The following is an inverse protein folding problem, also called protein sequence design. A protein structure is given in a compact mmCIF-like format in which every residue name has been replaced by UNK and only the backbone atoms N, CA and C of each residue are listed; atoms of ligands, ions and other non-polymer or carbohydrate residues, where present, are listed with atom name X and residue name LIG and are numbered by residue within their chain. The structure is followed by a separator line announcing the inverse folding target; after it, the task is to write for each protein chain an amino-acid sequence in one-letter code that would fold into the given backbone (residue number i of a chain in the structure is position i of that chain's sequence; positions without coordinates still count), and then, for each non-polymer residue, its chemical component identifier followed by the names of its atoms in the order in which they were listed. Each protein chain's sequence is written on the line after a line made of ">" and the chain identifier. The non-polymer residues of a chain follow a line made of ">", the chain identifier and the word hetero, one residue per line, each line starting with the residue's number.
data_IF_207479417049
#
_entry.id   IF_207479417049
#
_cell.length_a   1.000
_cell.length_b   1.000
_cell.length_c   1.000
_cell.angle_alpha   90.00
_cell.angle_beta   90.00
_cell.angle_gamma   90.00
#
_symmetry.space_group_name_H-M   'P 1'
#
loop_
_entity.id
_entity.type
_entity.pdbx_description
1 polymer ?
#
# COMPACT_ATOMS: atom_id res chain seq x y z
N UNK A 1 -15.64 -23.50 -6.66
CA UNK A 1 -14.32 -23.17 -7.04
C UNK A 1 -14.75 -21.66 -6.74
N UNK A 2 -13.12 -21.61 -5.97
CA UNK A 2 -12.22 -20.67 -5.49
C UNK A 2 -12.02 -19.69 -5.68
N UNK A 3 -12.32 -18.23 -6.85
CA UNK A 3 -11.77 -17.52 -7.40
C UNK A 3 -11.19 -16.35 -6.98
N UNK A 4 -9.80 -16.55 -6.81
CA UNK A 4 -9.02 -15.76 -6.19
C UNK A 4 -9.06 -14.04 -6.99
N UNK A 5 -8.85 -14.33 -8.18
CA UNK A 5 -8.65 -13.39 -9.17
C UNK A 5 -9.82 -13.73 -10.42
N UNK A 6 -10.67 -13.19 -10.13
CA UNK A 6 -11.10 -12.64 -11.61
C UNK A 6 -11.47 -11.77 -12.46
N UNK A 7 -10.63 -11.77 -13.59
CA UNK A 7 -10.84 -11.29 -14.80
C UNK A 7 -10.34 -9.85 -14.71
N UNK A 8 -9.16 -9.56 -14.28
CA UNK A 8 -8.41 -8.70 -14.05
C UNK A 8 -7.68 -7.81 -15.28
N UNK A 9 -7.42 -6.55 -15.64
CA UNK A 9 -6.65 -5.95 -16.69
C UNK A 9 -6.03 -5.02 -15.77
N UNK A 10 -4.68 -4.87 -16.14
CA UNK A 10 -3.45 -4.10 -15.63
C UNK A 10 -2.56 -4.29 -16.40
N UNK A 11 -1.47 -2.76 -16.59
CA UNK A 11 -0.22 -2.49 -16.56
C UNK A 11 0.17 -1.86 -15.50
N UNK A 12 1.93 -1.99 -15.52
CA UNK A 12 2.92 -1.01 -14.99
C UNK A 12 4.09 -0.76 -15.85
N UNK A 13 4.15 0.34 -16.03
CA UNK A 13 5.12 0.90 -16.66
C UNK A 13 6.54 0.88 -15.90
N UNK A 14 7.81 0.78 -16.71
CA UNK A 14 9.03 0.67 -16.43
C UNK A 14 9.45 2.03 -15.13
N UNK A 15 9.88 1.89 -13.94
CA UNK A 15 9.90 2.72 -13.21
C UNK A 15 8.79 3.46 -12.30
N UNK A 16 7.71 3.03 -12.67
CA UNK A 16 6.55 3.28 -12.05
C UNK A 16 6.41 2.47 -10.53
N UNK A 17 6.08 3.17 -9.80
CA UNK A 17 5.12 2.94 -8.35
C UNK A 17 3.20 2.48 -8.42
N UNK A 18 3.41 0.92 -8.78
CA UNK A 18 1.75 0.71 -8.72
C UNK A 18 1.08 0.04 -7.61
N UNK A 19 0.43 0.53 -7.52
CA UNK A 19 -0.20 -0.01 -5.61
C UNK A 19 -1.75 -0.67 -6.28
N UNK A 20 -2.12 -2.19 -5.55
CA UNK A 20 -3.10 -2.80 -5.46
C UNK A 20 -4.11 -2.25 -4.00
N UNK A 21 -4.59 -1.54 -3.98
CA UNK A 21 -5.41 -1.19 -2.68
C UNK A 21 -6.52 -1.88 -2.53
N UNK A 22 -7.14 -2.53 -1.05
CA UNK A 22 -8.34 -3.26 -1.10
C UNK A 22 -8.34 -4.18 0.48
N UNK A 23 -9.32 -4.14 0.73
CA UNK A 23 -9.66 -5.05 1.66
C UNK A 23 -8.72 -6.69 1.96
N UNK A 24 -8.87 -7.33 3.04
CA UNK A 24 -8.38 -8.98 2.86
C UNK A 24 -9.10 -9.15 2.46
N UNK A 25 -8.42 -10.62 1.63
CA UNK A 25 -9.31 -11.34 0.57
C UNK A 25 -9.62 -10.64 -0.67
N UNK A 26 -9.51 -9.76 -1.02
CA UNK A 26 -9.73 -8.92 -2.49
C UNK A 26 -9.17 -9.67 -3.46
N UNK A 27 -7.89 -10.49 -3.34
CA UNK A 27 -7.09 -11.09 -4.36
C UNK A 27 -5.65 -10.46 -4.56
N UNK A 28 -5.38 -9.16 -3.69
CA UNK A 28 -3.72 -8.23 -3.96
C UNK A 28 -2.99 -9.53 -3.54
N UNK A 29 -2.53 -10.68 -2.53
CA UNK A 29 -1.88 -10.84 -2.83
C UNK A 29 -1.43 -12.20 -3.00
N UNK A 30 -2.61 -12.59 -3.85
CA UNK A 30 -2.82 -14.14 -4.95
C UNK A 30 -2.28 -12.93 -6.50
N UNK A 31 -2.63 -11.87 -6.52
CA UNK A 31 -1.85 -11.04 -7.88
C UNK A 31 -0.43 -10.87 -8.02
N UNK A 32 -0.01 -10.97 -6.56
CA UNK A 32 1.34 -10.45 -6.29
C UNK A 32 2.01 -11.95 -6.63
N UNK A 33 1.48 -13.20 -6.19
CA UNK A 33 1.86 -14.81 -6.37
C UNK A 33 2.36 -14.55 -7.36
N UNK A 34 1.14 -14.42 -8.57
CA UNK A 34 1.25 -14.72 -9.95
C UNK A 34 2.58 -13.68 -10.59
N UNK A 35 2.97 -13.00 -10.12
CA UNK A 35 3.83 -11.83 -11.06
C UNK A 35 4.73 -12.49 -10.14
N UNK A 36 4.89 -12.88 -9.29
CA UNK A 36 6.32 -13.63 -8.57
C UNK A 36 6.82 -14.89 -9.00
N UNK A 37 5.73 -15.30 -10.04
CA UNK A 37 6.12 -16.32 -10.06
C UNK A 37 5.91 -17.42 -9.48
N UNK A 38 5.30 -17.66 -8.22
CA UNK A 38 5.30 -18.09 -6.86
C UNK A 38 3.84 -19.26 -6.96
N UNK A 39 2.63 -18.97 -8.28
CA UNK A 39 1.36 -18.95 -8.42
C UNK A 39 1.11 -19.09 -9.46
N UNK A 40 0.22 -20.05 -10.11
CA UNK A 40 0.34 -20.31 -11.46
C UNK A 40 -0.70 -19.13 -11.90
N UNK A 41 -0.66 -19.29 -13.26
CA UNK A 41 -2.16 -18.34 -13.86
C UNK A 41 -3.21 -19.13 -14.24
N UNK A 42 -3.89 -19.04 -14.13
CA UNK A 42 -4.86 -20.37 -14.66
C UNK A 42 -5.92 -19.99 -15.82
N UNK A 43 -5.81 -18.82 -15.82
CA UNK A 43 -6.86 -18.09 -17.34
C UNK A 43 -6.13 -16.48 -17.59
N UNK A 44 -6.45 -16.20 -19.09
CA UNK A 44 -5.88 -15.11 -18.86
C UNK A 44 -4.35 -14.91 -19.70
N UNK A 45 -3.91 -13.64 -19.84
CA UNK A 45 -2.42 -13.56 -20.08
C UNK A 45 -1.98 -12.75 -18.67
N UNK A 46 -0.87 -13.59 -18.70
CA UNK A 46 0.01 -12.01 -17.61
C UNK A 46 1.59 -12.33 -18.42
N UNK A 47 2.36 -11.14 -18.52
CA UNK A 47 4.03 -10.60 -18.96
C UNK A 47 4.68 -9.92 -17.68
N UNK A 48 5.34 -10.63 -17.46
CA UNK A 48 6.49 -9.78 -16.73
C UNK A 48 7.80 -9.68 -16.87
N UNK A 49 8.36 -8.25 -16.83
CA UNK A 49 9.62 -8.15 -17.75
C UNK A 49 9.44 -8.68 -19.00
N UNK A 50 8.76 -8.59 -19.56
CA UNK A 50 8.52 -9.01 -21.41
C UNK A 50 8.35 -10.50 -21.41
N UNK A 51 8.24 -11.60 -19.91
CA UNK A 51 8.25 -12.82 -20.13
C UNK A 51 6.84 -13.71 -20.07
N UNK A 52 6.89 -14.77 -19.87
CA UNK A 52 5.73 -15.68 -19.38
C UNK A 52 5.50 -15.82 -18.09
N UNK A 53 5.43 -15.79 -16.96
CA UNK A 53 5.37 -16.38 -15.52
C UNK A 53 5.37 -18.01 -15.21
N UNK A 54 4.53 -18.47 -15.94
CA UNK A 54 4.06 -20.22 -16.39
C UNK A 54 5.64 -20.51 -17.39
N UNK A 55 6.07 -19.89 -18.01
CA UNK A 55 7.30 -20.61 -18.81
C UNK A 55 8.86 -20.28 -18.51
N UNK A 56 9.29 -18.86 -17.84
CA UNK A 56 10.01 -18.22 -17.32
C UNK A 56 10.84 -18.11 -16.36
N UNK A 57 9.84 -18.78 -15.35
CA UNK A 57 9.35 -18.34 -13.67
C UNK A 57 10.99 -17.85 -13.15
N UNK A 58 12.04 -18.86 -13.59
CA UNK A 58 13.68 -18.39 -12.98
C UNK A 58 13.91 -17.17 -13.44
N UNK A 59 13.67 -17.17 -14.95
CA UNK A 59 14.69 -15.76 -15.54
C UNK A 59 13.91 -14.39 -14.31
N UNK A 60 12.29 -14.76 -14.62
CA UNK A 60 11.93 -13.77 -13.92
C UNK A 60 12.16 -13.51 -12.85
N UNK A 61 12.52 -13.86 -11.30
CA UNK A 61 12.57 -14.17 -10.16
C UNK A 61 13.98 -13.87 -9.87
N UNK A 62 14.58 -13.95 -11.15
CA UNK A 62 16.49 -13.56 -10.83
C UNK A 62 16.56 -12.44 -11.19
N UNK A 63 15.33 -11.31 -11.26
CA UNK A 63 15.37 -9.64 -11.88
C UNK A 63 14.13 -8.99 -10.80
N UNK A 64 13.93 -10.49 -9.97
CA UNK A 64 12.84 -9.89 -8.51
C UNK A 64 13.14 -9.67 -7.78
N UNK A 65 12.87 -8.64 -6.77
CA UNK A 65 12.97 -8.39 -5.55
C UNK A 65 11.56 -8.61 -4.75
N UNK A 66 11.74 -9.61 -3.68
CA UNK A 66 10.33 -9.71 -3.20
C UNK A 66 10.21 -9.53 -1.28
N UNK A 67 9.45 -8.01 -1.00
CA UNK A 67 9.57 -8.18 0.22
C UNK A 67 8.02 -8.73 0.70
N UNK A 68 7.80 -10.05 1.25
CA UNK A 68 6.55 -10.17 1.73
C UNK A 68 5.98 -9.97 3.17
N UNK A 69 5.11 -9.89 3.16
CA UNK A 69 4.26 -9.70 4.01
C UNK A 69 4.96 -10.02 5.73
N UNK A 70 5.21 -11.11 5.72
CA UNK A 70 5.62 -11.76 6.91
C UNK A 70 7.60 -11.97 6.60
N UNK A 71 8.55 -11.34 7.36
CA UNK A 71 9.31 -11.76 7.57
C UNK A 71 9.44 -13.30 7.57
N UNK A 72 11.09 -13.25 6.64
CA UNK A 72 11.61 -14.43 6.45
C UNK A 72 13.21 -14.25 6.55
N UNK A 73 13.86 -13.67 7.55
CA UNK A 73 14.81 -13.50 7.73
C UNK A 73 15.39 -14.96 8.55
N UNK A 74 16.33 -15.42 8.23
CA UNK A 74 17.23 -16.42 9.01
C UNK A 74 17.51 -15.80 10.65
N UNK A 75 16.82 -16.16 11.62
CA UNK A 75 17.29 -15.92 13.07
C UNK A 75 18.55 -16.04 13.32
N UNK A 76 19.19 -17.27 13.43
CA UNK A 76 20.61 -17.70 13.27
C UNK A 76 21.84 -16.55 13.00
N UNK A 77 21.51 -16.08 11.46
CA UNK A 77 22.20 -15.50 11.03
C UNK A 77 22.29 -13.83 11.45
N UNK A 78 23.64 -13.59 11.37
CA UNK A 78 23.84 -11.73 11.86
C UNK A 78 22.67 -11.02 10.82
N UNK A 79 22.67 -10.27 10.68
CA UNK A 79 21.94 -8.83 9.65
C UNK A 79 22.82 -8.83 8.33
N UNK A 80 24.11 -8.97 8.55
CA UNK A 80 25.04 -8.84 7.43
C UNK A 80 24.88 -10.21 6.44
N UNK A 81 25.25 -11.46 7.59
CA UNK A 81 25.12 -12.55 6.34
C UNK A 81 23.69 -12.66 6.35
N UNK A 82 23.00 -12.66 6.31
CA UNK A 82 21.60 -12.55 5.90
C UNK A 82 22.06 -11.85 4.39
N UNK A 83 22.41 -10.98 4.12
CA UNK A 83 21.84 -10.79 2.93
C UNK A 83 23.21 -11.34 1.66
N UNK A 84 24.69 -11.52 2.34
CA UNK A 84 25.95 -12.59 2.12
C UNK A 84 25.00 -13.60 1.22
N UNK A 85 24.42 -14.47 2.44
CA UNK A 85 23.88 -15.73 2.17
C UNK A 85 22.80 -15.43 1.14
N UNK A 86 21.46 -14.31 0.93
CA UNK A 86 20.87 -14.21 -0.29
C UNK A 86 21.38 -13.86 -1.41
N UNK A 87 22.61 -12.96 -1.54
CA UNK A 87 23.37 -12.91 -2.69
C UNK A 87 24.05 -14.29 -3.31
N UNK A 88 24.41 -15.42 -2.46
CA UNK A 88 24.62 -16.09 -2.96
C UNK A 88 23.85 -17.06 -3.57
N UNK A 89 22.63 -17.08 -3.39
CA UNK A 89 21.26 -17.26 -4.21
C UNK A 89 21.05 -17.03 -5.70
N UNK A 90 21.56 -15.96 -5.82
CA UNK A 90 21.75 -15.41 -7.30
C UNK A 90 22.71 -15.36 -7.89
N UNK A 91 23.80 -16.21 -6.97
CA UNK A 91 25.31 -16.69 -8.02
C UNK A 91 26.15 -15.56 -7.99
N UNK A 92 25.93 -14.39 -6.88
CA UNK A 92 27.33 -13.35 -6.97
C UNK A 92 28.24 -13.89 -6.36
N UNK A 93 29.14 -13.29 -7.28
CA UNK A 93 30.61 -13.94 -6.20
C UNK A 93 30.50 -13.33 -4.96
N UNK A 94 31.18 -14.06 -4.05
CA UNK A 94 31.28 -13.85 -2.39
C UNK A 94 31.76 -12.08 -1.99
N UNK A 95 32.36 -11.91 -2.41
CA UNK A 95 33.19 -10.34 -2.32
C UNK A 95 32.60 -9.19 -2.61
N UNK A 96 31.69 -9.80 -4.30
CA UNK A 96 30.62 -8.62 -4.35
C UNK A 96 29.36 -8.76 -3.70
N UNK A 97 28.81 -9.67 -2.85
CA UNK A 97 28.17 -10.00 -1.67
C UNK A 97 28.10 -9.07 -0.55
N UNK A 98 29.49 -9.18 -0.06
CA UNK A 98 29.91 -8.59 0.67
C UNK A 98 29.90 -6.64 0.65
N UNK A 99 30.50 -6.39 -0.44
CA UNK A 99 30.38 -4.68 -1.43
C UNK A 99 29.22 -4.67 -1.11
N UNK A 100 27.72 -5.17 -1.94
CA UNK A 100 26.34 -4.95 -1.53
C UNK A 100 26.01 -4.52 -0.53
N UNK A 101 26.11 -6.05 0.57
CA UNK A 101 25.88 -6.06 1.82
C UNK A 101 25.80 -4.92 2.81
N UNK A 102 27.12 -4.39 2.75
CA UNK A 102 27.47 -2.70 3.32
C UNK A 102 26.54 -1.59 2.72
N UNK A 103 26.58 -1.52 1.27
CA UNK A 103 26.14 -0.51 0.63
C UNK A 103 24.65 -0.91 1.37
N UNK A 104 23.57 -1.71 1.00
CA UNK A 104 22.61 -2.05 1.46
C UNK A 104 22.03 -1.65 3.03
N UNK A 105 23.23 -2.21 3.99
CA UNK A 105 23.14 -1.97 5.71
C UNK A 105 22.89 -0.41 5.84
N UNK A 106 24.04 0.18 4.78
CA UNK A 106 24.08 1.89 5.08
C UNK A 106 22.68 2.24 4.47
N UNK A 107 22.17 1.95 3.27
CA UNK A 107 20.81 2.38 2.88
C UNK A 107 19.87 2.82 3.72
N UNK A 108 19.80 1.12 4.34
CA UNK A 108 18.70 1.08 5.13
C UNK A 108 19.37 1.46 6.90
N UNK A 109 19.88 1.83 7.19
CA UNK A 109 20.92 2.29 8.44
C UNK A 109 20.82 1.50 9.15
N UNK A 110 21.37 0.21 9.22
CA UNK A 110 21.64 -0.76 9.97
C UNK A 110 23.19 -1.46 10.02
N UNK A 111 23.98 -0.28 10.13
CA UNK A 111 25.40 -0.79 9.48
C UNK A 111 25.77 -0.96 11.00
N UNK A 112 25.50 -0.40 11.94
CA UNK A 112 26.00 -0.04 13.26
C UNK A 112 25.44 -1.77 13.76
N UNK A 113 24.53 -2.39 13.21
CA UNK A 113 23.92 -3.47 13.43
C UNK A 113 24.14 -5.01 12.54
N UNK A 114 25.21 -4.80 11.79
CA UNK A 114 25.67 -5.51 11.03
C UNK A 114 26.25 -7.11 11.48
N UNK A 115 26.79 -6.77 12.76
CA UNK A 115 27.41 -7.74 13.53
C UNK A 115 26.10 -8.69 14.44
N UNK A 116 25.12 -7.79 14.96
CA UNK A 116 24.21 -8.63 15.59
C UNK A 116 23.34 -9.10 15.09
N UNK A 117 22.76 -10.67 15.27
CA UNK A 117 21.72 -11.35 15.19
C UNK A 117 20.06 -11.02 14.82
N UNK A 118 19.50 -11.59 13.88
CA UNK A 118 18.71 -11.16 13.81
C UNK A 118 17.33 -11.29 14.57
N UNK A 119 17.37 -12.20 15.79
CA UNK A 119 16.37 -12.19 16.54
C UNK A 119 15.94 -11.24 17.49
N UNK A 120 17.26 -10.66 17.88
CA UNK A 120 16.50 -9.48 19.15
C UNK A 120 16.41 -8.07 18.32
N UNK A 121 16.17 -7.92 16.82
CA UNK A 121 15.85 -6.87 16.06
C UNK A 121 14.74 -6.15 16.24
N UNK A 122 13.96 -4.84 16.79
CA UNK A 122 12.89 -4.69 16.31
C UNK A 122 11.76 -5.45 14.83
N UNK A 123 10.59 -4.95 15.01
CA UNK A 123 9.85 -5.38 13.95
C UNK A 123 10.43 -4.49 12.51
N UNK A 124 10.31 -3.23 13.48
CA UNK A 124 10.75 -1.97 12.34
C UNK A 124 12.57 -2.27 11.49
N UNK A 125 13.35 -2.35 12.37
CA UNK A 125 14.28 -3.10 11.88
C UNK A 125 14.45 -3.96 11.01
N UNK A 126 13.56 -5.32 11.28
CA UNK A 126 13.49 -6.25 11.00
C UNK A 126 13.31 -6.26 9.37
N UNK A 127 11.76 -5.79 8.95
CA UNK A 127 11.36 -4.87 7.87
C UNK A 127 12.23 -4.31 7.25
N UNK A 128 12.97 -3.60 7.58
CA UNK A 128 14.12 -2.83 6.79
C UNK A 128 15.23 -3.57 6.49
N UNK A 129 15.50 -4.65 7.00
CA UNK A 129 16.44 -5.67 6.84
C UNK A 129 15.80 -6.32 5.41
N UNK A 130 15.04 -7.00 5.44
CA UNK A 130 13.91 -7.86 4.82
C UNK A 130 14.01 -6.75 3.46
N UNK A 131 13.86 -5.54 3.48
CA UNK A 131 13.88 -4.93 1.88
C UNK A 131 15.50 -4.67 1.82
N UNK A 132 16.33 -4.09 2.15
CA UNK A 132 18.04 -4.58 1.91
C UNK A 132 18.09 -5.75 1.03
N UNK A 133 17.39 -7.25 1.91
CA UNK A 133 17.89 -8.26 1.29
C UNK A 133 17.34 -8.33 -0.49
N UNK A 134 15.80 -8.12 -0.39
CA UNK A 134 15.35 -8.09 -1.40
C UNK A 134 16.01 -7.33 -3.02
N UNK A 135 16.89 -6.26 -2.32
CA UNK A 135 17.55 -5.62 -3.37
C UNK A 135 18.95 -5.91 -3.54
N UNK A 136 19.59 -6.82 -3.01
CA UNK A 136 21.08 -7.69 -3.16
C UNK A 136 21.30 -8.03 -4.93
N UNK A 137 20.32 -8.56 -5.58
CA UNK A 137 20.46 -8.52 -6.59
C UNK A 137 20.36 -7.63 -7.88
N UNK A 138 20.29 -6.21 -7.53
CA UNK A 138 19.95 -4.79 -8.19
C UNK A 138 18.38 -5.48 -9.26
N UNK A 139 17.16 -5.45 -8.50
CA UNK A 139 16.16 -6.03 -9.00
C UNK A 139 15.71 -5.06 -10.14
N UNK A 140 15.09 -5.21 -11.09
CA UNK A 140 14.27 -4.30 -12.35
C UNK A 140 13.11 -4.03 -11.37
N UNK A 141 12.29 -5.33 -11.07
CA UNK A 141 10.73 -4.91 -10.00
C UNK A 141 11.05 -5.58 -8.80
N UNK A 142 10.30 -4.44 -8.07
CA UNK A 142 10.22 -4.99 -6.82
C UNK A 142 8.87 -5.17 -6.30
N UNK A 143 8.50 -6.44 -5.69
CA UNK A 143 6.85 -6.64 -5.10
C UNK A 143 6.85 -6.75 -3.43
N UNK A 144 5.70 -5.60 -2.95
CA UNK A 144 6.08 -5.44 -1.93
C UNK A 144 4.47 -5.67 -1.03
N UNK A 145 4.30 -6.86 -0.80
CA UNK A 145 3.73 -7.52 0.05
C UNK A 145 3.20 -6.54 1.52
N UNK A 146 2.25 -5.69 1.51
CA UNK A 146 1.66 -5.02 2.70
C UNK A 146 3.14 -3.96 3.89
N UNK A 147 4.27 -3.73 2.86
CA UNK A 147 5.27 -3.37 3.30
C UNK A 147 5.52 -2.54 4.99
N UNK A 148 4.26 -1.73 4.87
CA UNK A 148 3.97 -1.35 6.40
C UNK A 148 3.63 -1.84 7.49
N UNK A 149 2.91 -2.96 7.41
CA UNK A 149 1.78 -3.76 8.31
C UNK A 149 2.96 -3.59 9.27
N UNK A 150 1.93 -3.49 10.57
CA UNK A 150 2.53 -3.83 11.83
C UNK A 150 3.99 -2.88 12.30
N UNK A 151 4.33 -1.65 11.53
CA UNK A 151 4.89 -0.49 11.66
C UNK A 151 4.66 0.53 12.67
N UNK A 152 5.50 1.18 13.46
CA UNK A 152 4.95 2.49 14.16
C UNK A 152 5.36 3.51 13.15
N UNK A 153 4.28 4.41 13.56
CA UNK A 153 4.51 5.60 12.28
C UNK A 153 5.97 6.09 11.82
N UNK A 154 6.71 6.24 12.94
CA UNK A 154 8.16 6.58 12.29
C UNK A 154 8.90 5.63 11.63
N UNK A 155 9.00 4.46 12.25
CA UNK A 155 9.50 3.51 10.96
C UNK A 155 8.89 3.19 9.72
N UNK A 156 7.06 3.52 9.24
CA UNK A 156 6.56 3.86 8.29
C UNK A 156 7.36 5.17 7.41
N UNK A 157 7.15 5.84 8.01
CA UNK A 157 7.85 7.00 7.27
C UNK A 157 9.21 7.05 6.45
N UNK A 158 9.90 6.31 7.54
CA UNK A 158 11.29 5.92 7.23
C UNK A 158 11.31 4.75 5.96
N UNK A 159 10.17 4.02 6.00
CA UNK A 159 10.41 2.94 4.89
C UNK A 159 9.76 3.51 3.73
N UNK A 160 8.98 4.54 4.03
CA UNK A 160 8.27 5.53 2.52
C UNK A 160 9.16 5.86 1.69
N UNK A 161 10.53 6.70 2.91
CA UNK A 161 11.42 7.68 2.43
C UNK A 161 12.40 6.91 1.90
N UNK A 162 12.82 5.32 2.08
CA UNK A 162 13.51 4.79 1.20
C UNK A 162 13.12 3.83 -0.17
N UNK A 163 11.63 3.47 -0.13
CA UNK A 163 10.83 3.06 -1.42
C UNK A 163 10.79 4.09 -2.47
N UNK A 164 10.64 5.18 -1.89
CA UNK A 164 10.37 6.44 -2.73
C UNK A 164 11.75 7.44 -3.31
N UNK A 165 12.79 6.44 -2.50
CA UNK A 165 14.14 7.03 -3.26
C UNK A 165 14.52 5.63 -4.60
N UNK A 166 14.47 4.32 -4.22
CA UNK A 166 14.56 3.36 -5.41
C UNK A 166 13.39 3.97 -6.53
N UNK A 167 12.29 4.26 -6.18
CA UNK A 167 11.77 5.16 -6.87
C UNK A 167 12.28 6.25 -8.17
N UNK A 168 12.84 6.72 -7.54
CA UNK A 168 14.08 7.68 -8.38
C UNK A 168 14.74 7.17 -8.92
N UNK A 169 15.91 5.76 -8.32
CA UNK A 169 16.88 5.05 -8.79
C UNK A 169 16.15 4.68 -10.13
N UNK A 170 14.55 4.23 -10.85
CA UNK A 170 14.13 3.96 -11.93
C UNK A 170 13.99 2.34 -11.62
N UNK A 171 14.03 1.80 -10.01
CA UNK A 171 13.49 0.70 -9.64
C UNK A 171 11.35 0.87 -9.90
N UNK A 172 10.95 -0.42 -10.82
CA UNK A 172 10.12 -0.51 -10.72
C UNK A 172 8.91 -1.07 -9.41
N UNK A 173 8.77 -0.28 -8.50
CA UNK A 173 7.82 -0.66 -7.05
C UNK A 173 5.80 -1.29 -7.67
N UNK A 174 6.05 -2.64 -7.53
CA UNK A 174 4.29 -2.86 -6.98
C UNK A 174 3.98 -3.27 -5.79
N UNK A 175 3.25 -2.79 -5.49
CA UNK A 175 3.02 -2.76 -3.84
C UNK A 175 1.66 -2.78 -3.90
N UNK A 176 1.11 -4.09 -2.74
CA UNK A 176 -0.45 -4.17 -2.15
C UNK A 176 -0.44 -3.33 -0.68
N UNK A 177 -1.46 -3.18 -0.40
CA UNK A 177 -2.04 -2.26 0.63
C UNK A 177 -3.45 -2.28 1.10
N UNK A 178 -3.51 -2.33 2.43
CA UNK A 178 -4.91 -1.72 2.45
C UNK A 178 -5.09 -0.33 3.60
N UNK A 179 -3.82 0.46 3.77
CA UNK A 179 -3.72 1.76 4.31
C UNK A 179 -3.37 3.03 2.89
N UNK A 180 -4.85 3.47 3.00
CA UNK A 180 -4.87 4.90 1.97
C UNK A 180 -3.79 5.97 1.93
N UNK A 181 -3.19 6.09 2.66
CA UNK A 181 -2.09 6.70 3.05
C UNK A 181 -1.01 6.42 2.65
N UNK A 182 -0.80 5.18 2.40
CA UNK A 182 0.57 4.19 2.00
C UNK A 182 0.61 4.26 0.76
N UNK A 183 -1.01 4.59 -0.03
CA UNK A 183 -1.27 4.38 -1.38
C UNK A 183 -0.86 5.87 -2.12
N UNK A 184 -1.62 6.60 -1.40
CA UNK A 184 -1.08 8.08 -1.13
C UNK A 184 -0.07 8.45 -1.56
N UNK A 185 1.37 7.85 -0.29
CA UNK A 185 2.50 8.62 -0.50
C UNK A 185 3.38 8.03 -1.64
N UNK A 186 3.11 6.58 -2.08
CA UNK A 186 4.09 5.93 -3.16
C UNK A 186 3.74 5.69 -4.19
N UNK A 187 1.99 5.79 -4.68
CA UNK A 187 1.78 4.75 -5.91
C UNK A 187 1.27 6.64 -6.78
N UNK A 188 1.78 6.04 -8.01
CA UNK A 188 1.69 7.23 -9.21
C UNK A 188 0.29 7.00 -9.70
N UNK A 189 0.21 5.46 -9.75
CA UNK A 189 -1.19 4.77 -10.19
C UNK A 189 -1.42 3.42 -9.44
N UNK A 190 -2.99 3.45 -8.96
CA UNK A 190 -3.48 2.04 -8.03
C UNK A 190 -4.74 1.73 -9.11
N UNK A 191 -4.74 0.22 -8.80
CA UNK A 191 -6.31 -0.19 -8.77
C UNK A 191 -6.51 -0.30 -7.42
N UNK A 192 -8.06 -0.27 -7.37
CA UNK A 192 -9.09 -0.63 -6.02
C UNK A 192 -9.61 -1.85 -6.42
N UNK A 193 -8.85 -2.65 -5.53
CA UNK A 193 -9.62 -4.11 -5.55
C UNK A 193 -11.17 -4.45 -4.58
N UNK A 194 -11.88 -5.16 -5.15
CA UNK A 194 -12.74 -5.97 -4.40
C UNK A 194 -13.38 -6.87 -4.97
N UNK A 195 -13.62 -8.02 -4.31
CA UNK A 195 -13.95 -9.39 -4.33
C UNK A 195 -13.61 -10.09 -5.70
N UNK A 196 -12.09 -9.87 -5.88
CA UNK A 196 -11.20 -10.25 -6.14
C UNK A 196 -11.47 -9.71 -7.93
N UNK A 197 -11.89 -8.56 -7.92
CA UNK A 197 -12.17 -7.90 -9.57
C UNK A 197 -11.41 -6.11 -9.11
N UNK A 198 -10.94 -5.53 -10.12
CA UNK A 198 -11.01 -4.33 -9.76
C UNK A 198 -12.13 -3.63 -10.17
N UNK A 199 -12.22 -2.66 -9.23
CA UNK A 199 -13.22 -1.61 -9.65
C UNK A 199 -13.42 -0.36 -9.55
N UNK A 200 -11.84 0.37 -9.77
CA UNK A 200 -11.36 1.37 -10.01
C UNK A 200 -9.90 1.57 -10.42
N UNK A 201 -9.52 2.40 -11.38
CA UNK A 201 -7.91 2.30 -11.27
C UNK A 201 -7.76 3.89 -11.69
N UNK A 202 -6.43 4.33 -11.30
CA UNK A 202 -6.41 5.78 -11.76
C UNK A 202 -4.66 6.44 -10.98
N UNK A 203 -4.86 7.65 -10.84
CA UNK A 203 -3.76 7.86 -9.71
C UNK A 203 -4.36 7.98 -8.87
N UNK A 204 -3.78 8.55 -7.69
CA UNK A 204 -4.70 8.94 -6.09
C UNK A 204 -5.40 9.96 -6.42
N UNK A 205 -5.12 11.03 -7.43
CA UNK A 205 -5.89 12.70 -7.14
C UNK A 205 -7.07 12.11 -8.03
N UNK A 206 -6.51 11.29 -9.19
CA UNK A 206 -7.75 11.13 -10.10
C UNK A 206 -9.06 10.36 -9.69
N UNK A 207 -8.57 9.45 -8.91
CA UNK A 207 -9.57 8.71 -8.37
C UNK A 207 -10.35 9.50 -6.98
N UNK A 208 -9.51 10.45 -6.40
CA UNK A 208 -10.72 11.02 -5.27
C UNK A 208 -11.22 12.38 -6.31
N UNK A 209 -10.61 12.93 -7.44
CA UNK A 209 -11.64 13.63 -8.03
C UNK A 209 -12.96 13.28 -8.88
N UNK A 210 -12.42 11.92 -9.53
CA UNK A 210 -13.54 10.73 -9.86
C UNK A 210 -14.66 10.61 -9.43
N UNK A 211 -14.37 9.92 -8.25
CA UNK A 211 -15.21 9.27 -7.05
C UNK A 211 -15.83 9.74 -5.57
N UNK A 212 -15.34 11.50 -5.35
CA UNK A 212 -15.58 12.16 -4.59
C UNK A 212 -15.83 13.86 -4.71
N UNK A 213 -16.06 14.41 -3.81
CA UNK A 213 -15.90 15.81 -3.77
C UNK A 213 -14.97 16.21 -3.78
N UNK A 214 -14.65 17.47 -3.65
CA UNK A 214 -13.13 18.49 -3.60
C UNK A 214 -13.18 18.69 -1.40
N UNK A 215 -13.98 18.48 -0.86
CA UNK A 215 -13.70 18.21 0.66
C UNK A 215 -14.89 18.05 1.19
N UNK A 216 -14.75 17.43 2.50
CA UNK A 216 -15.74 16.59 3.24
C UNK A 216 -15.58 17.64 4.56
N UNK A 217 -16.85 17.72 5.46
CA UNK A 217 -16.90 18.62 6.57
C UNK A 217 -17.67 17.14 7.28
N UNK A 218 -16.79 17.00 8.32
CA UNK A 218 -17.02 16.15 9.58
C UNK A 218 -17.73 17.05 10.82
N UNK A 219 -18.66 16.02 11.33
CA UNK A 219 -19.47 16.85 12.34
C UNK A 219 -19.27 15.73 13.32
N UNK A 220 -18.95 15.77 14.53
CA UNK A 220 -19.19 14.97 15.25
C UNK A 220 -20.12 15.47 16.52
N UNK A 221 -21.17 14.99 16.97
CA UNK A 221 -21.71 15.29 18.41
C UNK A 221 -21.77 14.21 19.35
N UNK A 222 -22.29 14.96 20.69
CA UNK A 222 -22.59 14.24 21.74
C UNK A 222 -23.60 12.98 21.66
N UNK A 223 -23.11 11.71 21.96
CA UNK A 223 -24.01 10.71 22.21
C UNK A 223 -25.71 11.20 22.25
N UNK A 224 -25.81 9.53 21.67
CA UNK A 224 -27.66 10.66 21.16
C UNK A 224 -28.15 11.66 20.74
N UNK A 225 -27.46 12.21 20.34
CA UNK A 225 -28.29 13.51 18.91
C UNK A 225 -27.28 13.39 18.16
N UNK A 226 -26.96 12.38 17.51
CA UNK A 226 -26.49 12.22 16.35
C UNK A 226 -28.32 11.30 15.64
N UNK A 227 -28.50 10.21 16.30
CA UNK A 227 -29.91 10.10 15.78
C UNK A 227 -30.96 10.75 15.99
N UNK A 228 -31.02 11.91 16.33
CA UNK A 228 -31.94 13.25 16.12
C UNK A 228 -31.97 13.91 14.63
N UNK A 229 -31.11 14.08 14.61
CA UNK A 229 -30.36 14.94 13.58
C UNK A 229 -30.93 13.96 12.04
N UNK A 230 -31.74 13.16 11.84
CA UNK A 230 -31.86 12.18 10.55
C UNK A 230 -32.71 13.13 9.52
N UNK A 231 -32.33 13.61 8.57
CA UNK A 231 -32.77 14.31 7.42
C UNK A 231 -32.32 16.00 7.58
N UNK A 232 -31.88 16.59 8.71
CA UNK A 232 -31.77 17.64 8.91
C UNK A 232 -30.31 18.52 7.56
N UNK A 233 -29.87 17.59 7.60
CA UNK A 233 -28.52 17.97 6.60
C UNK A 233 -28.92 17.84 5.27
N UNK A 234 -30.42 17.49 4.56
CA UNK A 234 -30.81 17.03 3.13
C UNK A 234 -30.75 18.66 2.30
N UNK A 235 -30.13 18.26 1.34
CA UNK A 235 -29.50 19.39 0.15
C UNK A 235 -28.44 20.63 1.10
N UNK A 236 -27.83 19.80 1.96
CA UNK A 236 -26.46 20.53 2.14
C UNK A 236 -25.43 20.13 1.45
N UNK A 237 -25.51 18.67 1.17
CA UNK A 237 -24.01 17.87 0.48
C UNK A 237 -24.55 17.48 -0.13
N UNK A 238 -23.56 17.00 -1.48
CA UNK A 238 -23.99 15.93 -2.46
C UNK A 238 -24.26 14.39 -2.42
N UNK A 239 -23.18 14.12 -0.99
CA UNK A 239 -23.57 12.89 -0.32
C UNK A 239 -23.54 13.57 1.23
N UNK A 240 -23.96 12.31 2.35
CA UNK A 240 -23.78 12.40 3.50
C UNK A 240 -23.66 10.85 4.08
N UNK A 241 -22.87 10.62 4.49
CA UNK A 241 -22.54 9.09 5.53
C UNK A 241 -22.87 9.10 6.66
N UNK A 242 -23.59 8.50 7.38
CA UNK A 242 -23.82 8.20 8.59
C UNK A 242 -22.60 7.41 9.62
N UNK A 243 -21.46 7.68 10.48
CA UNK A 243 -20.89 6.50 11.24
C UNK A 243 -21.32 7.02 12.46
N UNK A 244 -21.06 5.67 13.13
CA UNK A 244 -21.42 5.68 14.54
C UNK A 244 -20.68 6.95 15.81
N UNK A 245 -19.50 7.43 15.38
CA UNK A 245 -18.85 8.73 16.13
C UNK A 245 -19.03 9.87 15.30
N UNK A 246 -19.77 10.21 14.10
CA UNK A 246 -19.82 11.37 13.26
C UNK A 246 -20.76 11.42 11.65
N UNK A 247 -20.81 12.43 11.51
CA UNK A 247 -21.62 12.54 10.11
C UNK A 247 -20.38 13.45 9.01
N UNK A 248 -20.26 12.36 7.82
CA UNK A 248 -19.24 12.78 6.67
C UNK A 248 -20.52 13.86 5.82
N UNK A 249 -20.51 15.06 5.14
CA UNK A 249 -20.83 16.14 4.88
C UNK A 249 -19.94 15.88 3.41
N UNK A 250 -20.10 15.35 2.10
CA UNK A 250 -19.63 15.50 0.67
C UNK A 250 -19.49 16.77 0.10
N UNK A 251 -19.07 18.13 0.16
CA UNK A 251 -19.20 18.81 -0.84
C UNK A 251 -18.17 19.56 -1.25
N UNK A 252 -18.40 20.16 -2.44
CA UNK A 252 -17.04 21.01 -2.90
C UNK A 252 -16.53 22.07 -1.82
N UNK A 253 -17.91 22.64 -1.31
CA UNK A 253 -17.03 23.81 -0.07
C UNK A 253 -18.05 23.37 1.09
N UNK A 254 -16.64 23.00 2.12
CA UNK A 254 -17.14 22.06 3.42
C UNK A 254 -17.77 23.55 4.09
N UNK A 255 -16.39 24.71 4.03
CA UNK A 255 -17.40 25.82 5.10
C UNK A 255 -18.57 26.24 4.80
N UNK A 256 -19.00 26.44 3.40
CA UNK A 256 -20.37 26.53 3.31
C UNK A 256 -21.44 26.15 3.90
N UNK A 257 -21.41 24.65 3.79
CA UNK A 257 -22.02 23.42 4.60
C UNK A 257 -21.71 23.98 6.27
N UNK A 258 -20.68 24.07 6.53
CA UNK A 258 -20.66 24.19 8.09
C UNK A 258 -21.50 25.51 8.15
N UNK A 259 -21.32 26.75 7.06
CA UNK A 259 -22.29 27.79 7.75
C UNK A 259 -23.90 27.59 7.60
N UNK A 260 -24.47 26.91 7.03
CA UNK A 260 -25.71 26.81 6.58
C UNK A 260 -26.23 25.74 7.35
N UNK A 261 -25.50 24.51 7.88
CA UNK A 261 -25.65 23.82 8.84
C UNK A 261 -25.85 24.75 10.31
N UNK A 262 -24.84 25.53 10.64
CA UNK A 262 -25.32 26.95 12.00
C UNK A 262 -26.62 27.19 11.69
N UNK A 263 -27.24 27.66 10.61
CA UNK A 263 -28.19 28.39 10.37
C UNK A 263 -29.52 27.70 10.48
N UNK A 264 -29.31 26.39 10.35
CA UNK A 264 -30.29 25.61 10.37
C UNK A 264 -30.61 25.38 12.19
N UNK A 265 -29.76 25.30 12.73
CA UNK A 265 -29.67 25.03 14.37
C UNK A 265 -28.90 24.18 14.77
N UNK A 266 -28.36 23.21 13.98
CA UNK A 266 -27.63 22.33 13.91
C UNK A 266 -26.27 23.04 14.43
N UNK A 267 -26.04 22.20 15.82
CA UNK A 267 -24.80 22.55 16.80
C UNK A 267 -24.12 21.00 17.03
N UNK A 268 -22.61 21.09 16.45
CA UNK A 268 -22.19 19.85 16.42
C UNK A 268 -21.23 20.18 17.66
N UNK A 269 -20.24 18.94 18.60
CA UNK A 269 -19.67 19.32 19.67
C UNK A 269 -18.53 19.86 18.56
N UNK A 270 -17.70 18.76 17.44
CA UNK A 270 -16.40 19.65 16.93
C UNK A 270 -16.87 19.42 15.34
N UNK A 271 -16.32 20.35 14.58
CA UNK A 271 -16.69 20.47 12.96
C UNK A 271 -14.79 20.35 12.41
N UNK A 272 -14.81 19.84 11.77
CA UNK A 272 -13.02 19.24 10.84
C UNK A 272 -13.68 19.64 9.33
N UNK A 273 -13.14 20.61 8.51
CA UNK A 273 -13.87 20.63 7.24
C UNK A 273 -12.07 20.45 6.57
N UNK A 274 -12.16 19.17 5.73
CA UNK A 274 -10.82 18.76 5.32
C UNK A 274 -11.00 18.23 3.49
N UNK A 275 -9.82 18.05 2.88
CA UNK A 275 -9.91 17.63 1.36
C UNK A 275 -10.23 16.40 1.66
N UNK A 276 -11.25 15.56 0.49
CA UNK A 276 -10.95 14.02 0.06
C UNK A 276 -9.84 13.18 0.13
N UNK A 277 -10.04 12.17 0.78
CA UNK A 277 -8.96 10.90 0.68
C UNK A 277 -9.19 10.12 0.29
N UNK A 278 -7.82 9.32 -0.54
CA UNK A 278 -8.52 7.87 -0.90
C UNK A 278 -9.53 6.71 -0.37
N UNK A 279 -9.79 7.07 1.42
CA UNK A 279 -10.90 6.76 2.62
C UNK A 279 -12.01 6.89 2.05
N UNK A 280 -12.26 8.24 1.60
CA UNK A 280 -13.61 8.70 1.12
C UNK A 280 -13.83 8.04 -0.29
N UNK A 281 -12.81 7.61 -1.61
CA UNK A 281 -12.96 6.81 -2.99
C UNK A 281 -13.28 5.20 -2.35
N UNK A 282 -12.49 4.81 -1.27
CA UNK A 282 -12.80 3.31 -0.78
C UNK A 282 -14.31 3.20 -0.32
N UNK A 283 -14.20 4.11 0.83
CA UNK A 283 -16.19 3.98 1.13
C UNK A 283 -17.22 4.20 0.23
N UNK A 284 -16.85 4.84 -1.01
CA UNK A 284 -17.96 5.59 -1.91
C UNK A 284 -18.10 4.18 -2.80
N UNK A 285 -17.15 3.43 -3.00
CA UNK A 285 -17.16 2.45 -4.37
C UNK A 285 -17.26 0.80 -3.66
N UNK A 286 -17.35 0.53 -2.49
CA UNK A 286 -17.05 -0.73 -1.84
C UNK A 286 -18.51 -0.96 -0.44
N UNK A 287 -18.97 0.72 -0.36
CA UNK A 287 -19.83 0.92 0.81
C UNK A 287 -19.61 0.37 2.43
N UNK A 288 -18.28 0.08 2.44
CA UNK A 288 -17.46 -0.44 4.16
C UNK A 288 -16.13 0.02 4.26
N UNK A 289 -16.09 0.50 5.62
CA UNK A 289 -14.67 0.56 5.88
C UNK A 289 -13.62 0.17 5.47
N UNK A 290 -12.14 -0.18 5.29
CA UNK A 290 -10.89 -1.29 5.40
C UNK A 290 -11.31 -1.98 6.78
N UNK A 291 -11.60 -1.39 7.67
CA UNK A 291 -11.44 -1.78 9.00
C UNK A 291 -12.30 -2.88 9.42
N UNK A 292 -13.30 -3.41 8.42
CA UNK A 292 -14.61 -4.42 8.95
C UNK A 292 -13.68 -5.79 8.79
#
# INVERSE_FOLDING_TARGET
>A
MFTAVDAIDFDVAPGESFGFLGPNGAGKTSTMRMIGCTSPVTGGTLTVLDMDPNHDGARIRSRLGVVPQQDTLDNELTVRENLIIYGRYFGLPRDECRRRADELLEFVQLSDRATDLVEPLSGGMKRRLTIARSLINEPSLMLLDEPTTGLDPQARHLLWDRLYRLKQRGVTLVLTTHYMDEAEQLCDRLVVMDKAKIVAEGSPLDLIDRYSTREVAEFRFAPGVQETLNGSFNGLAERIEWLPDRVLLYADDGEHVVAASRERGIVPETVLVRRSTLEDVFLRLTGRSLID
#
